data_IF_913607697982
#
_entry.id   IF_913607697982
#
_cell.length_a   1.000
_cell.length_b   1.000
_cell.length_c   1.000
_cell.angle_alpha   90.00
_cell.angle_beta   90.00
_cell.angle_gamma   90.00
#
_symmetry.space_group_name_H-M   'P 1'
#
loop_
_entity.id
_entity.type
_entity.pdbx_description
1 polymer ?
#
# COMPACT_ATOMS: atom_id res chain seq x y z
N UNK A 1 -4.89 27.01 -26.45
CA UNK A 1 -4.99 27.00 -25.11
C UNK A 1 -5.88 25.58 -25.07
N UNK A 2 -5.55 24.61 -24.45
CA UNK A 2 -6.44 23.34 -24.07
C UNK A 2 -7.27 22.97 -22.78
N UNK A 3 -8.26 22.56 -22.85
CA UNK A 3 -9.18 23.09 -21.64
C UNK A 3 -9.25 21.70 -20.59
N UNK A 4 -8.69 20.33 -21.30
CA UNK A 4 -9.24 19.65 -20.55
C UNK A 4 -8.32 18.18 -21.15
N UNK A 5 -7.15 17.48 -20.26
CA UNK A 5 -6.27 16.83 -21.07
C UNK A 5 -5.16 15.85 -20.50
N UNK A 6 -6.21 16.13 -19.49
CA UNK A 6 -5.35 14.74 -18.51
C UNK A 6 -6.86 13.58 -18.82
N UNK A 7 -6.41 12.08 -19.48
CA UNK A 7 -7.26 11.09 -19.83
C UNK A 7 -6.38 10.17 -18.99
N UNK A 8 -7.22 9.21 -18.31
CA UNK A 8 -6.74 8.27 -16.99
C UNK A 8 -7.35 6.64 -17.74
N UNK A 9 -6.35 5.61 -17.97
CA UNK A 9 -7.22 4.33 -18.57
C UNK A 9 -6.48 3.31 -17.09
N UNK A 10 -8.11 3.32 -16.94
CA UNK A 10 -7.49 1.76 -15.96
C UNK A 10 -7.82 0.40 -16.82
N UNK A 11 -6.86 -0.53 -16.93
CA UNK A 11 -7.13 -1.54 -17.98
C UNK A 11 -6.51 -2.54 -17.10
N UNK A 12 -7.43 -4.04 -17.50
CA UNK A 12 -6.38 -5.07 -17.06
C UNK A 12 -6.31 -6.33 -17.90
N UNK A 13 -4.59 -6.85 -17.52
CA UNK A 13 -4.66 -7.37 -19.13
C UNK A 13 -4.25 -9.17 -18.77
N UNK A 14 -4.77 -9.97 -19.49
CA UNK A 14 -4.24 -11.55 -19.10
C UNK A 14 -2.86 -11.41 -18.81
N UNK A 15 -2.91 -12.25 -18.02
CA UNK A 15 -0.98 -12.54 -18.34
C UNK A 15 -0.56 -14.19 -18.59
N UNK A 16 -0.44 -14.61 -19.69
CA UNK A 16 0.00 -15.58 -20.46
C UNK A 16 1.30 -16.36 -20.09
N UNK A 17 2.24 -15.65 -19.74
CA UNK A 17 3.73 -16.41 -19.55
C UNK A 17 4.25 -15.53 -18.62
N UNK A 18 4.57 -16.29 -17.30
CA UNK A 18 5.97 -15.38 -16.04
C UNK A 18 6.38 -14.36 -16.43
N UNK A 19 6.52 -13.22 -17.46
CA UNK A 19 7.20 -12.40 -17.49
C UNK A 19 6.53 -10.74 -17.16
N UNK A 20 7.23 -10.24 -16.14
CA UNK A 20 7.22 -8.72 -15.47
C UNK A 20 6.15 -7.75 -16.92
N UNK A 21 6.22 -7.87 -17.62
CA UNK A 21 5.30 -6.75 -18.36
C UNK A 21 4.53 -7.67 -19.61
N UNK A 22 3.23 -7.97 -19.30
CA UNK A 22 1.85 -8.80 -20.06
C UNK A 22 2.55 -8.86 -21.69
N UNK A 23 2.91 -9.63 -22.55
CA UNK A 23 3.90 -9.86 -23.68
C UNK A 23 2.56 -9.23 -24.55
N UNK A 24 1.48 -8.95 -23.96
CA UNK A 24 -0.08 -8.47 -24.97
C UNK A 24 0.51 -6.90 -24.67
N UNK A 25 0.60 -6.18 -23.54
CA UNK A 25 0.81 -5.03 -23.76
C UNK A 25 2.14 -4.14 -24.18
N UNK A 26 3.26 -4.97 -24.32
CA UNK A 26 4.42 -4.56 -24.87
C UNK A 26 3.70 -4.95 -26.65
N UNK A 27 3.72 -5.77 -26.89
CA UNK A 27 3.07 -6.19 -28.73
C UNK A 27 1.99 -4.70 -29.12
N UNK A 28 1.31 -4.45 -28.16
CA UNK A 28 0.32 -3.67 -28.41
C UNK A 28 1.11 -1.97 -28.56
N UNK A 29 1.56 -1.36 -27.52
CA UNK A 29 2.42 -0.99 -27.79
C UNK A 29 3.39 -0.26 -28.50
N UNK A 30 4.06 -1.60 -29.23
CA UNK A 30 4.82 -1.26 -30.35
C UNK A 30 4.26 -1.18 -31.85
N UNK A 31 3.01 -2.06 -31.63
CA UNK A 31 2.65 -2.14 -33.00
C UNK A 31 1.52 -1.14 -33.75
N UNK A 32 0.88 -0.88 -32.52
CA UNK A 32 -0.20 0.44 -32.67
C UNK A 32 0.11 1.65 -31.77
N UNK A 33 0.20 2.97 -32.59
CA UNK A 33 0.64 3.87 -32.41
C UNK A 33 -0.94 4.81 -31.97
N UNK A 34 -0.99 5.82 -30.85
CA UNK A 34 -2.06 6.43 -30.52
C UNK A 34 -2.09 7.68 -31.38
N UNK A 35 -3.28 7.50 -32.49
CA UNK A 35 -3.09 8.96 -33.22
C UNK A 35 -3.78 9.73 -32.47
N UNK A 36 -3.38 11.21 -32.35
CA UNK A 36 -4.25 12.04 -31.87
C UNK A 36 -5.04 13.49 -33.01
N UNK A 37 -5.62 13.78 -33.43
CA UNK A 37 -6.33 14.21 -34.29
C UNK A 37 -6.95 15.77 -33.53
N UNK A 38 -6.42 16.94 -34.63
CA UNK A 38 -6.90 17.95 -33.87
C UNK A 38 -8.19 18.59 -35.09
N UNK A 39 -8.81 18.87 -34.65
CA UNK A 39 -10.15 19.29 -34.95
C UNK A 39 -10.62 21.07 -34.91
N UNK A 40 -10.89 21.52 -36.07
CA UNK A 40 -11.93 23.38 -35.70
C UNK A 40 -12.85 22.71 -35.59
N UNK A 41 -13.55 23.84 -34.46
CA UNK A 41 -14.80 23.61 -34.41
C UNK A 41 -15.20 25.12 -34.09
N UNK A 42 -15.98 25.38 -35.74
CA UNK A 42 -16.31 26.79 -36.05
C UNK A 42 -17.96 26.99 -35.63
N UNK A 43 -18.57 28.06 -35.77
CA UNK A 43 -19.68 28.48 -35.39
C UNK A 43 -20.70 28.25 -36.58
N UNK A 44 -20.21 28.10 -37.60
CA UNK A 44 -20.88 27.37 -38.48
C UNK A 44 -20.78 26.27 -39.48
N UNK A 45 -21.18 25.36 -39.22
CA UNK A 45 -21.42 23.88 -39.94
C UNK A 45 -20.09 22.88 -40.25
N UNK A 46 -19.90 22.22 -39.36
CA UNK A 46 -19.23 20.84 -39.32
C UNK A 46 -17.75 21.06 -39.16
N UNK A 47 -17.35 20.27 -37.57
CA UNK A 47 -15.96 20.13 -37.55
C UNK A 47 -14.92 19.64 -38.77
N UNK A 48 -13.85 20.77 -38.91
CA UNK A 48 -12.91 20.19 -39.89
C UNK A 48 -11.83 19.64 -39.08
N UNK A 49 -10.99 18.50 -39.60
CA UNK A 49 -9.95 18.00 -39.30
C UNK A 49 -8.79 19.05 -40.17
N UNK A 50 -7.64 19.12 -39.07
CA UNK A 50 -6.67 20.12 -39.11
C UNK A 50 -5.36 19.10 -39.40
N UNK A 51 -5.11 17.80 -38.73
CA UNK A 51 -4.11 17.86 -39.11
C UNK A 51 -4.32 16.38 -37.86
N UNK A 52 -3.32 15.40 -38.19
CA UNK A 52 -2.98 14.29 -37.15
C UNK A 52 -1.72 14.14 -36.67
N UNK A 53 -1.48 13.33 -35.21
CA UNK A 53 -0.10 13.75 -34.75
C UNK A 53 -0.09 11.90 -34.17
N UNK A 54 1.54 11.17 -34.19
CA UNK A 54 1.15 9.73 -34.11
C UNK A 54 2.10 9.56 -33.20
N UNK A 55 1.75 9.16 -31.86
CA UNK A 55 2.30 9.22 -30.53
C UNK A 55 2.44 7.40 -30.45
N UNK A 56 3.99 7.31 -30.02
CA UNK A 56 4.41 5.72 -30.46
C UNK A 56 4.63 5.44 -28.69
N UNK A 57 3.46 4.84 -28.66
CA UNK A 57 3.37 4.49 -26.88
C UNK A 57 5.11 3.29 -26.54
N UNK A 58 5.37 2.46 -27.17
CA UNK A 58 6.67 1.89 -27.00
C UNK A 58 7.55 2.65 -25.95
N UNK A 59 7.57 3.53 -26.33
CA UNK A 59 8.61 4.87 -25.69
C UNK A 59 8.74 4.80 -24.46
N UNK A 60 7.51 4.25 -23.39
CA UNK A 60 7.38 4.12 -22.16
C UNK A 60 7.94 2.95 -21.70
N UNK A 61 7.91 2.27 -22.42
CA UNK A 61 8.36 0.77 -22.21
C UNK A 61 9.43 1.17 -21.87
N UNK A 62 10.63 1.74 -22.59
CA UNK A 62 12.20 1.62 -22.80
C UNK A 62 12.51 3.25 -21.48
N UNK A 63 11.34 3.79 -21.05
CA UNK A 63 11.74 4.75 -20.06
C UNK A 63 12.36 4.16 -18.68
N UNK A 64 12.47 4.81 -18.03
CA UNK A 64 13.10 4.41 -16.40
C UNK A 64 11.78 4.06 -15.58
N UNK A 65 12.29 2.77 -15.13
CA UNK A 65 11.41 2.27 -14.26
C UNK A 65 11.24 2.63 -13.05
N UNK A 66 10.65 3.71 -12.21
CA UNK A 66 10.29 3.81 -10.87
C UNK A 66 9.08 3.36 -10.06
N UNK A 67 9.76 3.01 -8.47
CA UNK A 67 8.83 2.65 -7.65
C UNK A 67 7.67 3.54 -7.56
N UNK A 68 6.25 3.14 -7.41
CA UNK A 68 4.89 3.65 -7.23
C UNK A 68 5.08 3.47 -5.29
N UNK A 69 5.29 5.13 -4.74
CA UNK A 69 5.57 5.77 -3.71
C UNK A 69 6.61 5.30 -3.05
N UNK A 70 6.68 5.93 -1.08
CA UNK A 70 7.61 5.27 -0.73
C UNK A 70 7.54 4.05 0.18
N UNK A 71 6.19 3.85 0.41
CA UNK A 71 5.41 2.80 1.28
C UNK A 71 5.11 1.44 0.53
N UNK A 72 6.12 1.00 -0.02
CA UNK A 72 5.66 -0.66 -0.20
C UNK A 72 4.97 -1.38 -1.14
N UNK A 73 4.22 -0.39 -1.49
CA UNK A 73 2.91 -0.92 -2.53
C UNK A 73 3.81 -1.41 -4.10
N UNK A 74 3.06 -2.64 -4.48
CA UNK A 74 3.60 -3.50 -5.43
C UNK A 74 3.29 -2.85 -6.69
N UNK A 75 4.01 -1.57 -7.01
CA UNK A 75 3.75 -1.22 -8.42
C UNK A 75 5.46 -0.44 -9.13
N UNK A 76 5.00 -0.42 -10.42
CA UNK A 76 5.70 0.59 -10.92
C UNK A 76 5.67 1.37 -11.85
N UNK A 77 6.17 2.68 -11.81
CA UNK A 77 5.96 4.00 -12.81
C UNK A 77 6.72 4.05 -14.05
N UNK A 78 6.61 4.60 -15.38
CA UNK A 78 7.45 4.66 -16.40
C UNK A 78 6.11 5.71 -16.94
N UNK A 79 7.50 6.96 -17.13
CA UNK A 79 6.85 8.52 -17.67
C UNK A 79 7.47 8.38 -18.79
N UNK A 80 7.28 8.97 -20.06
CA UNK A 80 7.67 9.70 -21.29
C UNK A 80 7.08 11.19 -21.48
N UNK A 81 7.85 11.67 -21.72
CA UNK A 81 7.77 13.27 -22.25
C UNK A 81 7.94 13.79 -23.56
N UNK A 82 7.20 14.05 -25.21
CA UNK A 82 8.02 13.80 -26.49
C UNK A 82 7.11 15.54 -26.70
N UNK A 83 7.63 15.91 -27.76
CA UNK A 83 7.03 17.11 -28.67
C UNK A 83 7.03 16.61 -30.01
N UNK A 84 5.89 16.41 -30.79
CA UNK A 84 6.17 15.70 -32.35
C UNK A 84 4.97 17.19 -32.85
N UNK A 85 4.78 17.02 -34.61
CA UNK A 85 4.74 17.33 -35.44
C UNK A 85 3.24 17.40 -35.49
N UNK A 86 1.99 17.83 -35.75
CA UNK A 86 0.41 17.56 -35.81
C UNK A 86 0.62 17.87 -37.44
N UNK A 87 0.85 16.66 -38.70
CA UNK A 87 0.71 17.50 -40.05
C UNK A 87 -0.73 16.81 -40.70
N UNK A 88 -0.81 18.07 -41.35
CA UNK A 88 -2.29 18.18 -41.98
C UNK A 88 -2.04 16.84 -43.21
N UNK A 89 -3.15 15.45 -43.58
CA UNK A 89 -3.05 14.54 -44.61
C UNK A 89 -2.47 15.19 -45.78
N UNK A 90 -2.85 15.96 -46.29
CA UNK A 90 -3.01 16.87 -47.80
C UNK A 90 -2.52 18.00 -47.91
N UNK A 91 -1.85 19.13 -48.21
CA UNK A 91 -0.38 18.76 -48.42
C UNK A 91 0.22 18.32 -47.28
N UNK A 92 1.12 17.49 -46.59
CA UNK A 92 2.12 17.41 -45.74
C UNK A 92 2.80 18.02 -45.26
N UNK A 93 2.01 19.22 -44.25
CA UNK A 93 2.27 20.53 -43.85
C UNK A 93 2.19 20.25 -42.60
N UNK A 94 3.16 20.80 -41.53
CA UNK A 94 3.47 20.80 -40.07
C UNK A 94 2.17 22.10 -39.92
N UNK A 95 1.47 21.95 -38.98
CA UNK A 95 -0.06 22.42 -38.82
C UNK A 95 0.36 23.01 -37.77
N UNK A 96 0.61 22.09 -36.72
CA UNK A 96 0.71 22.20 -34.97
C UNK A 96 2.13 21.67 -34.67
N UNK A 97 2.37 21.50 -33.30
CA UNK A 97 2.68 21.28 -32.38
C UNK A 97 2.49 20.50 -31.08
N UNK A 98 2.30 19.62 -31.26
CA UNK A 98 1.36 18.75 -29.96
C UNK A 98 3.17 18.31 -28.97
N UNK A 99 2.86 18.89 -27.48
CA UNK A 99 3.97 18.20 -26.44
C UNK A 99 2.65 17.15 -25.47
N UNK A 100 3.34 16.06 -25.23
CA UNK A 100 2.37 15.03 -24.12
C UNK A 100 3.41 14.67 -23.29
N UNK A 101 2.78 14.15 -22.17
CA UNK A 101 3.20 13.35 -20.87
C UNK A 101 2.47 12.08 -21.26
N UNK A 102 2.62 10.88 -21.30
CA UNK A 102 2.47 9.68 -21.05
C UNK A 102 3.19 8.92 -20.10
N UNK A 103 2.35 8.34 -18.98
CA UNK A 103 2.34 7.42 -17.88
C UNK A 103 1.62 6.52 -18.13
N UNK A 104 2.56 5.32 -17.88
CA UNK A 104 2.48 3.88 -17.35
C UNK A 104 2.15 3.51 -15.87
N UNK A 105 1.51 3.07 -15.05
CA UNK A 105 1.68 2.55 -13.69
C UNK A 105 0.70 0.86 -14.14
N UNK A 106 2.19 0.50 -13.80
CA UNK A 106 2.03 -1.24 -13.56
C UNK A 106 1.91 -1.77 -12.02
N UNK A 107 0.23 -1.96 -11.76
CA UNK A 107 -0.35 -1.98 -10.36
C UNK A 107 0.05 -2.99 -9.79
N UNK A 108 0.21 -4.67 -10.55
CA UNK A 108 0.62 -5.48 -10.13
C UNK A 108 -0.80 -6.45 -10.23
N UNK A 109 -0.74 -7.47 -10.12
CA UNK A 109 -1.87 -9.03 -10.20
C UNK A 109 -3.18 -8.23 -9.60
N UNK A 110 -3.63 -8.12 -10.09
CA UNK A 110 -5.17 -8.07 -9.52
C UNK A 110 -5.72 -9.40 -8.20
N UNK A 111 -5.89 -8.75 -7.35
CA UNK A 111 -6.43 -9.08 -6.12
C UNK A 111 -8.12 -9.45 -6.48
N UNK A 112 -8.57 -10.55 -6.95
CA UNK A 112 -9.96 -11.18 -6.92
C UNK A 112 -11.21 -11.00 -6.11
N UNK A 113 -10.37 -9.91 -4.79
CA UNK A 113 -11.82 -9.61 -3.98
C UNK A 113 -12.88 -8.72 -4.44
N UNK A 114 -12.69 -7.73 -5.32
CA UNK A 114 -13.65 -6.49 -5.90
C UNK A 114 -14.30 -6.89 -7.11
N UNK A 115 -14.55 -8.10 -7.26
CA UNK A 115 -15.65 -9.09 -8.68
C UNK A 115 -16.58 -9.34 -7.95
N UNK A 116 -17.69 -8.41 -7.24
CA UNK A 116 -19.03 -8.79 -7.23
C UNK A 116 -19.28 -9.27 -8.80
N UNK A 117 -19.71 -10.40 -9.46
CA UNK A 117 -20.91 -10.60 -9.90
C UNK A 117 -21.47 -12.08 -9.71
N UNK A 118 -22.60 -11.90 -8.89
CA UNK A 118 -23.61 -12.96 -8.65
C UNK A 118 -23.68 -14.40 -9.76
N UNK A 119 -22.94 -15.07 -9.29
CA UNK A 119 -23.48 -16.58 -10.21
C UNK A 119 -24.24 -17.97 -9.14
N UNK A 120 -24.87 -17.78 -8.75
CA UNK A 120 -25.70 -19.50 -8.65
C UNK A 120 -24.86 -20.43 -7.80
N UNK A 121 -25.30 -21.25 -6.81
CA UNK A 121 -25.86 -22.03 -6.06
C UNK A 121 -24.80 -23.27 -7.32
N UNK A 122 -23.74 -24.11 -7.49
CA UNK A 122 -23.89 -25.35 -7.74
C UNK A 122 -23.99 -26.44 -6.73
N UNK A 123 -24.82 -27.78 -7.12
CA UNK A 123 -24.76 -29.02 -6.11
C UNK A 123 -24.23 -29.80 -5.85
N UNK A 124 -23.51 -30.33 -4.71
CA UNK A 124 -23.33 -31.62 -4.45
C UNK A 124 -21.99 -31.95 -5.11
N UNK A 125 -21.07 -33.44 -4.71
CA UNK A 125 -21.94 -34.25 -4.01
C UNK A 125 -21.05 -34.50 -2.64
N UNK A 126 -22.03 -34.85 -1.85
CA UNK A 126 -22.26 -35.92 -0.26
C UNK A 126 -21.42 -36.04 0.84
N UNK A 127 -22.21 -36.02 1.97
CA UNK A 127 -22.08 -35.48 3.53
C UNK A 127 -23.20 -35.92 4.73
N UNK A 128 -23.78 -36.66 4.70
CA UNK A 128 -24.41 -36.44 5.49
C UNK A 128 -25.03 -35.65 6.76
N UNK A 129 -25.77 -34.88 6.93
CA UNK A 129 -26.41 -34.24 8.45
C UNK A 129 -28.12 -33.76 8.43
N UNK A 130 -28.30 -34.13 9.68
CA UNK A 130 -30.30 -34.19 9.61
C UNK A 130 -30.94 -32.94 9.54
N UNK A 131 -32.22 -32.58 9.03
CA UNK A 131 -32.79 -32.04 8.94
C UNK A 131 -33.11 -30.52 9.55
N UNK A 132 -33.53 -29.19 8.63
CA UNK A 132 -33.14 -28.16 8.71
C UNK A 132 -34.39 -28.02 9.72
N UNK A 133 -33.92 -27.74 11.39
CA UNK A 133 -35.09 -27.38 11.98
C UNK A 133 -34.76 -25.64 11.32
N UNK A 134 -36.04 -25.08 11.64
CA UNK A 134 -36.19 -23.47 11.43
C UNK A 134 -34.58 -22.60 11.98
N UNK A 135 -33.93 -22.73 11.11
CA UNK A 135 -32.50 -21.54 11.46
C UNK A 135 -32.34 -20.30 11.75
N UNK A 136 -34.25 -19.32 11.36
CA UNK A 136 -34.56 -18.24 11.53
C UNK A 136 -35.23 -17.88 12.83
N UNK A 137 -35.28 -19.04 13.63
CA UNK A 137 -35.75 -18.75 15.24
C UNK A 137 -34.98 -18.88 16.42
N UNK A 138 -33.67 -19.31 16.02
CA UNK A 138 -32.00 -19.12 16.93
C UNK A 138 -31.88 -17.74 17.20
N UNK A 139 -31.27 -17.88 18.41
CA UNK A 139 -30.95 -16.33 18.92
C UNK A 139 -29.45 -15.85 18.46
N UNK A 140 -28.83 -16.35 17.74
CA UNK A 140 -27.85 -16.24 17.12
C UNK A 140 -28.12 -15.52 15.94
N UNK A 141 -29.29 -15.75 15.35
CA UNK A 141 -29.85 -15.42 14.04
C UNK A 141 -30.38 -14.24 14.15
N UNK A 142 -31.12 -13.62 15.04
CA UNK A 142 -31.96 -12.51 15.83
C UNK A 142 -30.34 -11.59 15.83
N UNK A 143 -29.70 -12.21 17.13
CA UNK A 143 -28.27 -10.94 17.18
C UNK A 143 -27.44 -10.78 15.90
N UNK A 144 -27.88 -11.82 14.82
CA UNK A 144 -27.06 -11.25 13.41
C UNK A 144 -28.14 -10.33 12.27
N UNK A 145 -29.20 -10.08 12.72
CA UNK A 145 -29.99 -9.35 12.50
C UNK A 145 -30.10 -8.05 13.00
N UNK A 146 -29.98 -7.84 14.08
CA UNK A 146 -29.84 -6.54 14.70
C UNK A 146 -28.23 -6.07 14.42
N UNK A 147 -26.96 -6.56 14.27
CA UNK A 147 -25.99 -6.36 14.31
C UNK A 147 -26.10 -5.71 11.94
N UNK A 148 -27.07 -6.70 11.23
CA UNK A 148 -26.84 -6.46 10.07
C UNK A 148 -27.73 -4.74 10.00
N UNK A 149 -29.00 -4.80 10.62
CA UNK A 149 -29.18 -3.22 10.92
C UNK A 149 -28.61 -2.30 11.21
N UNK A 150 -27.46 -2.98 12.57
CA UNK A 150 -26.86 -1.66 12.89
C UNK A 150 -25.85 -1.44 12.16
N UNK A 151 -25.69 -2.27 11.30
CA UNK A 151 -24.72 -2.09 10.18
C UNK A 151 -24.91 -1.12 8.86
N UNK A 152 -26.21 -1.10 8.38
CA UNK A 152 -26.51 -0.45 7.54
C UNK A 152 -27.01 1.02 8.01
N UNK A 153 -27.16 1.01 9.25
CA UNK A 153 -27.74 2.11 10.13
C UNK A 153 -26.50 2.62 10.16
N UNK A 154 -25.29 2.37 10.27
CA UNK A 154 -24.03 2.79 10.06
C UNK A 154 -23.47 3.63 9.00
N UNK A 155 -23.50 2.31 8.09
CA UNK A 155 -23.26 2.77 6.57
C UNK A 155 -24.42 3.94 6.20
N UNK A 156 -25.95 4.13 6.22
CA UNK A 156 -26.65 5.36 5.80
C UNK A 156 -25.64 6.63 6.31
N UNK A 157 -25.42 6.65 8.05
CA UNK A 157 -24.52 7.95 8.59
C UNK A 157 -23.30 8.08 7.81
N UNK A 158 -22.82 6.89 7.25
CA UNK A 158 -21.18 7.70 7.07
C UNK A 158 -21.54 8.14 5.82
N UNK A 159 -22.53 7.08 4.59
CA UNK A 159 -22.89 7.66 3.31
C UNK A 159 -23.24 9.25 3.58
N UNK A 160 -24.03 9.40 4.54
CA UNK A 160 -24.98 10.97 4.82
C UNK A 160 -23.83 11.49 4.81
N UNK A 161 -22.80 11.53 6.14
CA UNK A 161 -21.41 12.21 6.32
C UNK A 161 -20.99 12.31 4.84
N UNK A 162 -20.49 11.76 3.98
CA UNK A 162 -19.87 11.52 2.88
C UNK A 162 -20.77 12.75 1.69
N UNK A 163 -21.47 12.27 1.77
CA UNK A 163 -22.44 13.35 0.63
C UNK A 163 -22.89 14.62 1.00
N UNK A 164 -22.69 14.85 2.61
CA UNK A 164 -22.90 16.63 2.80
C UNK A 164 -20.87 17.18 2.78
N UNK A 165 -20.43 16.10 3.04
CA UNK A 165 -18.54 16.38 3.00
C UNK A 165 -18.73 17.38 1.16
N UNK A 166 -18.92 16.26 0.23
CA UNK A 166 -19.13 16.07 -1.09
C UNK A 166 -19.81 18.05 -1.72
N UNK A 167 -21.13 17.88 -0.36
CA UNK A 167 -22.04 18.74 -1.11
C UNK A 167 -21.40 19.85 -0.76
N UNK A 168 -20.90 20.45 0.53
CA UNK A 168 -20.07 21.44 1.01
C UNK A 168 -18.96 21.79 0.20
N UNK A 169 -18.06 20.39 -0.19
CA UNK A 169 -16.72 21.17 -1.34
C UNK A 169 -17.33 21.71 -2.56
N UNK A 170 -18.41 21.10 -3.13
CA UNK A 170 -18.75 21.23 -4.83
C UNK A 170 -19.52 23.05 -4.66
N UNK A 171 -20.47 22.88 -3.31
CA UNK A 171 -20.61 24.36 -3.40
C UNK A 171 -19.82 25.48 -2.70
N UNK A 172 -18.56 24.91 -1.98
CA UNK A 172 -17.68 26.40 -2.01
C UNK A 172 -17.05 26.36 -3.42
N UNK A 173 -16.68 25.59 -3.48
CA UNK A 173 -16.02 25.52 -5.39
C UNK A 173 -17.47 26.50 -6.32
N UNK A 174 -18.36 25.85 -5.94
CA UNK A 174 -19.70 26.85 -7.00
C UNK A 174 -19.35 28.15 -6.33
N UNK A 175 -19.42 28.92 -5.16
CA UNK A 175 -19.30 30.52 -4.58
C UNK A 175 -18.12 30.91 -5.63
N UNK A 176 -16.56 30.05 -5.09
CA UNK A 176 -15.47 30.42 -5.41
C UNK A 176 -15.71 30.88 -7.21
N UNK A 177 -16.06 30.10 -7.60
CA UNK A 177 -16.57 30.25 -9.75
C UNK A 177 -17.23 31.70 -9.75
N UNK A 178 -19.00 31.80 -9.08
CA UNK A 178 -19.84 32.93 -8.95
C UNK A 178 -18.47 33.78 -8.31
N UNK A 179 -17.79 34.13 -7.47
CA UNK A 179 -17.03 35.32 -7.15
C UNK A 179 -16.34 35.77 -8.18
N UNK A 180 -15.27 35.05 -8.92
CA UNK A 180 -14.27 35.07 -9.84
C UNK A 180 -15.47 35.65 -11.23
N UNK A 181 -16.39 34.72 -11.01
CA UNK A 181 -17.45 35.11 -12.54
C UNK A 181 -17.88 36.83 -12.67
N UNK A 182 -17.95 37.14 -11.32
CA UNK A 182 -18.82 38.54 -10.94
C UNK A 182 -17.64 39.32 -11.52
N UNK A 183 -16.40 39.10 -10.62
CA UNK A 183 -15.46 39.66 -10.61
C UNK A 183 -14.49 40.13 -12.17
N UNK A 184 -14.69 39.00 -13.14
CA UNK A 184 -14.48 39.23 -14.60
C UNK A 184 -15.21 40.12 -15.15
N UNK A 185 -16.45 40.01 -15.21
CA UNK A 185 -17.76 40.58 -15.34
C UNK A 185 -17.50 42.81 -14.80
N UNK A 186 -17.36 42.42 -13.73
CA UNK A 186 -16.76 43.37 -13.21
C UNK A 186 -15.98 44.47 -13.52
N UNK A 187 -14.58 43.53 -14.24
CA UNK A 187 -13.52 44.43 -14.92
C UNK A 187 -14.17 44.86 -16.48
N UNK A 188 -14.70 43.19 -17.29
CA UNK A 188 -15.49 43.76 -18.65
C UNK A 188 -15.67 45.11 -18.39
N UNK A 189 -16.60 44.96 -17.52
CA UNK A 189 -18.08 46.47 -17.58
C UNK A 189 -17.13 48.03 -17.19
N UNK A 190 -16.06 47.87 -16.21
CA UNK A 190 -15.66 48.84 -16.02
C UNK A 190 -14.41 49.11 -17.34
N UNK A 191 -14.09 48.21 -18.06
CA UNK A 191 -12.54 48.68 -19.39
C UNK A 191 -14.30 48.99 -20.70
N UNK A 192 -15.34 48.97 -20.72
CA UNK A 192 -16.33 48.98 -21.73
C UNK A 192 -16.92 50.44 -21.20
N UNK A 193 -16.81 50.94 -20.29
CA UNK A 193 -17.07 52.15 -19.50
C UNK A 193 -15.89 53.08 -19.99
N UNK A 194 -14.76 52.30 -19.78
CA UNK A 194 -13.30 53.49 -20.12
C UNK A 194 -13.60 53.68 -21.84
N UNK A 195 -13.75 52.49 -22.58
CA UNK A 195 -14.05 52.78 -23.78
C UNK A 195 -14.80 53.48 -24.62
N UNK A 196 -16.06 53.86 -23.93
CA UNK A 196 -17.18 54.42 -24.70
C UNK A 196 -16.74 55.69 -23.95
N UNK A 197 -15.99 56.24 -23.06
CA UNK A 197 -15.65 57.49 -22.70
C UNK A 197 -14.65 58.12 -23.65
N UNK A 198 -13.73 56.80 -23.82
CA UNK A 198 -12.45 57.21 -25.16
C UNK A 198 -13.23 57.66 -26.56
N UNK A 199 -13.84 56.84 -27.17
CA UNK A 199 -15.03 56.91 -27.80
C UNK A 199 -15.61 58.49 -28.18
N UNK A 200 -16.05 58.49 -27.05
CA UNK A 200 -16.88 59.79 -27.14
C UNK A 200 -15.95 61.28 -27.01
N UNK A 201 -14.85 61.34 -26.77
CA UNK A 201 -13.66 61.99 -26.70
C UNK A 201 -13.30 62.29 -28.10
N UNK A 202 -12.80 61.23 -28.37
CA UNK A 202 -12.26 60.86 -30.11
C UNK A 202 -13.11 61.60 -31.12
N UNK A 203 -14.83 61.28 -30.75
CA UNK A 203 -15.62 61.60 -31.78
C UNK A 203 -15.77 63.15 -31.39
N UNK A 204 -15.93 63.56 -30.09
CA UNK A 204 -15.91 65.41 -30.04
C UNK A 204 -14.56 65.58 -30.72
N UNK A 205 -13.53 65.17 -30.62
CA UNK A 205 -11.70 66.30 -31.16
C UNK A 205 -12.24 65.83 -32.91
N UNK A 206 -13.11 64.95 -33.19
CA UNK A 206 -13.16 64.39 -34.44
C UNK A 206 -14.25 65.59 -35.27
N UNK A 207 -15.11 66.11 -34.67
CA UNK A 207 -16.23 67.12 -34.73
C UNK A 207 -15.15 68.62 -34.42
N UNK A 208 -14.70 68.78 -33.96
CA UNK A 208 -13.50 70.16 -33.19
C UNK A 208 -12.85 70.17 -34.18
N UNK A 209 -12.12 69.17 -35.21
CA UNK A 209 -11.11 69.43 -36.18
C UNK A 209 -11.84 69.67 -37.17
N UNK A 210 -13.20 69.28 -37.55
CA UNK A 210 -13.76 69.56 -38.56
C UNK A 210 -14.53 71.05 -39.15
N UNK A 211 -14.95 71.42 -37.64
CA UNK A 211 -15.18 73.31 -37.85
C UNK A 211 -13.56 73.89 -37.68
N UNK A 212 -12.64 73.60 -37.47
CA UNK A 212 -11.69 74.07 -38.02
C UNK A 212 -10.97 74.28 -39.43
N UNK A 213 -11.32 73.20 -39.68
CA UNK A 213 -10.79 72.98 -41.01
C UNK A 213 -12.29 73.56 -41.81
N UNK A 214 -12.99 73.92 -41.94
CA UNK A 214 -14.18 74.87 -42.34
C UNK A 214 -13.84 76.19 -42.40
N UNK A 215 -13.32 76.44 -41.10
CA UNK A 215 -12.98 77.97 -40.59
C UNK A 215 -11.82 78.53 -41.67
N UNK A 216 -10.77 77.70 -41.47
CA UNK A 216 -9.58 77.51 -42.12
C UNK A 216 -9.42 77.41 -43.92
N UNK A 217 -10.52 76.92 -44.14
CA UNK A 217 -11.12 76.67 -45.66
C UNK A 217 -11.63 78.12 -46.35
N UNK A 218 -12.33 78.99 -45.53
CA UNK A 218 -13.24 80.57 -45.33
C UNK A 218 -12.07 81.15 -45.56
N UNK A 219 -11.24 81.08 -44.34
CA UNK A 219 -10.17 82.03 -44.53
C UNK A 219 -9.18 82.23 -45.44
N UNK A 220 -8.86 80.84 -45.75
CA UNK A 220 -7.84 81.08 -46.96
C UNK A 220 -8.83 81.59 -48.31
N UNK A 221 -9.81 81.55 -48.65
CA UNK A 221 -10.79 81.71 -49.88
C UNK A 221 -10.68 83.42 -49.81
N UNK A 222 -10.75 84.30 -48.39
CA UNK A 222 -10.91 85.30 -48.02
C UNK A 222 -9.48 86.22 -48.36
N UNK A 223 -8.60 85.06 -48.02
CA UNK A 223 -7.10 86.34 -48.57
C UNK A 223 -6.90 86.00 -49.78
N UNK A 224 -7.32 84.55 -50.76
CA UNK A 224 -6.72 84.71 -51.79
C UNK A 224 -8.03 85.85 -53.18
N UNK A 225 -8.84 86.55 -52.51
CA UNK A 225 -9.56 87.45 -52.93
C UNK A 225 -9.08 88.94 -52.99
N UNK A 226 -7.86 88.87 -52.31
CA UNK A 226 -7.58 90.47 -51.52
C UNK A 226 -6.13 90.53 -52.00
N UNK A 227 -5.76 89.52 -52.64
CA UNK A 227 -4.24 89.93 -53.42
C UNK A 227 -4.13 89.86 -55.44
N UNK A 228 -5.18 90.86 -55.15
CA UNK A 228 -4.50 91.39 -56.87
C UNK A 228 -3.95 92.45 -57.05
N UNK A 229 -3.44 93.65 -55.93
CA UNK A 229 -3.17 94.86 -56.14
C UNK A 229 -1.77 95.49 -55.30
N UNK A 230 -0.68 94.27 -54.80
CA UNK A 230 -0.08 94.85 -54.32
C UNK A 230 1.45 94.62 -55.36
N UNK A 231 1.96 94.31 -56.34
CA UNK A 231 2.55 94.42 -57.27
C UNK A 231 2.73 95.69 -57.79
N UNK A 232 2.38 96.73 -57.64
CA UNK A 232 2.67 98.16 -58.73
C UNK A 232 3.25 99.01 -57.90
N UNK A 233 3.29 98.97 -56.49
CA UNK A 233 3.91 99.94 -55.44
C UNK A 233 5.44 99.42 -55.37
N UNK A 234 6.26 98.63 -55.80
CA UNK A 234 7.27 98.93 -55.50
C UNK A 234 8.53 99.29 -56.31
N UNK A 235 8.20 99.82 -57.10
CA UNK A 235 9.40 100.62 -58.23
C UNK A 235 9.85 101.95 -57.64
N UNK A 236 8.88 102.79 -56.94
CA UNK A 236 9.86 104.26 -56.55
C UNK A 236 10.36 104.04 -55.30
N UNK A 237 10.43 103.48 -54.41
CA UNK A 237 11.14 103.25 -53.13
C UNK A 237 12.88 103.62 -53.60
N UNK A 238 13.39 103.33 -54.46
CA UNK A 238 15.09 102.88 -54.48
C UNK A 238 15.71 104.20 -54.27
N UNK A 239 14.94 105.22 -54.42
CA UNK A 239 16.48 106.38 -53.84
C UNK A 239 16.82 106.89 -52.59
N UNK A 240 15.59 106.04 -51.78
CA UNK A 240 16.20 106.35 -50.97
C UNK A 240 17.24 105.20 -49.21
N UNK A 241 17.87 104.51 -50.20
CA UNK A 241 17.92 103.14 -50.00
C UNK A 241 19.18 102.88 -48.97
N UNK A 242 19.69 103.35 -49.07
CA UNK A 242 21.08 103.73 -47.82
C UNK A 242 20.44 103.57 -46.35
N UNK A 243 19.86 104.56 -46.32
CA UNK A 243 19.25 104.30 -44.04
C UNK A 243 18.55 103.52 -44.48
N UNK A 244 17.81 102.98 -45.27
CA UNK A 244 16.69 101.95 -45.00
C UNK A 244 17.15 100.32 -45.28
N UNK A 245 18.42 100.13 -45.84
CA UNK A 245 19.12 99.10 -46.01
C UNK A 245 19.78 99.09 -44.61
N UNK A 246 20.44 99.92 -43.79
CA UNK A 246 20.76 100.14 -42.34
C UNK A 246 19.90 99.84 -41.32
N UNK A 247 18.29 100.26 -41.57
CA UNK A 247 17.36 99.70 -40.51
C UNK A 247 16.78 98.45 -41.01
N UNK A 248 16.90 97.85 -42.17
CA UNK A 248 16.48 96.36 -42.64
C UNK A 248 17.86 95.74 -41.94
N UNK A 249 18.83 95.73 -41.72
CA UNK A 249 20.40 95.13 -41.44
C UNK A 249 19.91 95.09 -39.48
N UNK A 250 19.30 96.44 -38.82
CA UNK A 250 19.08 95.95 -37.85
C UNK A 250 18.15 95.11 -37.69
N UNK A 251 16.97 95.53 -38.03
CA UNK A 251 15.75 94.67 -38.40
C UNK A 251 16.19 92.97 -38.33
N UNK A 252 16.80 92.90 -39.62
CA UNK A 252 17.37 91.47 -39.86
C UNK A 252 18.21 90.73 -38.54
N UNK A 253 18.72 91.31 -38.05
CA UNK A 253 19.55 91.03 -36.88
C UNK A 253 18.47 90.86 -35.60
N UNK A 254 17.89 91.58 -35.24
CA UNK A 254 16.94 91.90 -34.22
C UNK A 254 16.09 90.02 -34.70
N UNK A 255 15.82 89.86 -36.32
CA UNK A 255 15.01 88.64 -36.56
C UNK A 255 16.07 87.60 -35.81
N UNK A 256 17.18 87.35 -36.25
CA UNK A 256 17.74 86.41 -35.79
C UNK A 256 18.21 86.23 -34.74
N UNK A 257 18.15 87.04 -33.89
CA UNK A 257 18.27 87.01 -32.27
C UNK A 257 17.20 86.03 -31.97
N UNK A 258 15.95 86.52 -32.23
CA UNK A 258 14.46 86.56 -31.89
C UNK A 258 14.87 84.75 -32.52
N UNK A 259 15.27 84.40 -33.64
CA UNK A 259 15.12 83.01 -34.13
C UNK A 259 15.94 81.88 -33.51
N UNK A 260 17.06 83.10 -32.73
CA UNK A 260 18.14 82.05 -31.95
C UNK A 260 17.17 81.86 -30.57
N UNK A 261 16.76 82.49 -30.32
CA UNK A 261 16.31 82.70 -28.76
C UNK A 261 15.01 81.56 -28.70
N UNK A 262 14.29 81.70 -30.26
CA UNK A 262 13.11 80.13 -30.53
C UNK A 262 13.57 79.47 -30.83
N UNK A 263 14.76 79.21 -30.95
CA UNK A 263 15.38 78.15 -31.35
C UNK A 263 15.66 77.12 -29.96
N UNK A 264 16.30 78.24 -29.04
CA UNK A 264 16.47 77.79 -27.84
C UNK A 264 15.56 77.09 -26.80
N UNK A 265 14.36 78.31 -26.81
CA UNK A 265 13.19 77.87 -26.36
C UNK A 265 12.92 76.46 -26.40
N UNK A 266 12.77 76.42 -27.79
CA UNK A 266 11.44 74.70 -28.56
C UNK A 266 12.74 73.96 -28.36
N UNK A 267 13.91 73.77 -28.40
CA UNK A 267 15.26 72.93 -28.19
C UNK A 267 14.99 72.70 -26.25
N UNK A 268 14.67 73.44 -25.51
CA UNK A 268 14.36 73.30 -23.83
C UNK A 268 12.78 72.99 -23.74
N UNK A 269 11.92 72.77 -24.64
CA UNK A 269 10.72 72.66 -24.92
C UNK A 269 10.96 70.85 -25.11
N UNK A 270 11.96 70.43 -25.62
CA UNK A 270 11.68 69.10 -26.65
C UNK A 270 12.34 68.57 -25.16
N UNK A 271 13.60 69.12 -24.53
CA UNK A 271 14.19 68.22 -23.63
C UNK A 271 13.24 67.87 -22.50
N UNK A 272 12.79 68.85 -22.08
CA UNK A 272 11.78 69.34 -21.13
C UNK A 272 10.51 67.80 -21.05
N UNK A 273 10.34 67.73 -22.21
CA UNK A 273 9.48 66.41 -22.61
C UNK A 273 9.98 65.07 -23.17
N UNK A 274 11.12 65.32 -23.62
CA UNK A 274 11.79 63.63 -23.35
C UNK A 274 12.13 63.59 -22.37
N UNK A 275 12.83 64.35 -20.99
CA UNK A 275 12.86 63.64 -19.51
C UNK A 275 11.48 63.39 -19.12
N UNK A 276 10.46 64.06 -19.38
CA UNK A 276 9.38 63.51 -18.73
C UNK A 276 8.50 62.12 -19.53
N UNK A 277 8.74 62.66 -20.58
CA UNK A 277 8.19 60.29 -21.15
C UNK A 277 9.70 59.66 -20.86
N UNK A 278 10.46 59.85 -20.28
CA UNK A 278 11.76 58.78 -20.23
C UNK A 278 11.31 58.66 -18.30
N UNK A 279 11.02 59.37 -17.71
CA UNK A 279 11.19 59.14 -16.15
C UNK A 279 9.92 58.75 -16.01
N UNK A 280 8.79 58.99 -17.06
CA UNK A 280 7.55 58.36 -17.13
C UNK A 280 7.56 56.48 -17.41
N UNK A 281 8.17 56.50 -18.52
CA UNK A 281 8.56 54.69 -18.86
C UNK A 281 9.72 54.24 -18.16
N UNK A 282 10.43 54.71 -17.29
CA UNK A 282 11.23 54.31 -16.05
C UNK A 282 10.66 53.71 -15.02
N UNK A 283 10.01 54.84 -14.80
CA UNK A 283 8.73 54.60 -13.16
C UNK A 283 7.54 52.91 -13.64
N UNK A 284 7.27 53.55 -15.11
CA UNK A 284 6.78 51.86 -15.40
C UNK A 284 7.17 50.86 -15.63
N UNK A 285 8.68 50.87 -15.62
CA UNK A 285 8.97 49.81 -15.94
C UNK A 285 9.68 49.03 -14.56
N UNK A 286 9.98 50.05 -13.38
CA UNK A 286 10.24 49.62 -12.18
C UNK A 286 8.76 49.40 -11.66
N UNK A 287 7.54 49.54 -12.14
CA UNK A 287 6.62 49.24 -11.27
C UNK A 287 5.89 47.76 -11.70
N UNK A 288 6.33 47.47 -13.11
CA UNK A 288 6.68 46.42 -13.61
C UNK A 288 7.38 45.11 -13.34
N UNK A 289 8.49 45.58 -13.11
CA UNK A 289 9.44 44.80 -12.10
C UNK A 289 9.15 44.59 -10.43
N UNK A 290 8.26 45.57 -10.17
CA UNK A 290 8.14 45.22 -8.41
C UNK A 290 6.91 44.07 -8.87
N UNK A 291 6.17 44.27 -9.78
CA UNK A 291 4.71 43.18 -9.71
C UNK A 291 4.93 42.22 -10.37
N UNK A 292 6.56 41.93 -10.98
CA UNK A 292 6.98 40.53 -11.13
C UNK A 292 7.49 39.97 -10.42
N UNK A 293 8.60 40.49 -9.47
CA UNK A 293 8.82 40.28 -8.16
C UNK A 293 7.92 39.57 -6.99
N UNK A 294 6.57 40.62 -6.95
CA UNK A 294 5.56 40.05 -5.98
C UNK A 294 5.40 38.73 -6.35
N UNK A 295 4.71 38.54 -8.17
CA UNK A 295 4.28 37.55 -8.79
C UNK A 295 5.06 36.13 -8.30
N UNK A 296 6.44 36.51 -8.19
CA UNK A 296 7.25 35.06 -8.24
C UNK A 296 7.19 35.15 -6.84
N UNK A 297 7.01 35.83 -5.51
CA UNK A 297 6.87 35.41 -4.14
C UNK A 297 5.27 34.47 -3.38
N UNK A 298 4.32 34.97 -4.40
CA UNK A 298 3.30 34.50 -4.49
C UNK A 298 3.44 32.58 -5.36
N UNK A 299 4.31 33.08 -5.59
CA UNK A 299 4.56 31.04 -6.40
C UNK A 299 4.20 30.49 -5.60
N UNK A 300 3.10 28.85 -6.20
CA UNK A 300 2.99 28.07 -5.26
C UNK A 300 4.02 26.73 -4.80
N UNK A 301 4.87 26.63 -5.83
CA UNK A 301 6.50 26.52 -5.23
C UNK A 301 6.63 26.94 -4.04
N UNK A 302 6.56 28.07 -3.48
CA UNK A 302 6.85 28.47 -2.07
C UNK A 302 5.95 27.79 -0.98
N UNK A 303 4.62 27.76 -1.12
CA UNK A 303 3.69 27.21 -1.00
C UNK A 303 3.61 25.81 -0.26
N UNK A 304 4.27 25.06 -1.62
CA UNK A 304 4.80 23.67 -1.67
C UNK A 304 6.44 23.22 -1.17
N UNK A 305 6.62 24.03 -1.35
CA UNK A 305 8.10 23.81 -0.25
C UNK A 305 7.79 24.06 1.22
N UNK A 306 7.44 25.11 1.39
CA UNK A 306 7.13 24.79 3.04
C UNK A 306 6.05 23.70 3.51
N UNK A 307 5.22 23.09 2.62
CA UNK A 307 4.10 21.88 2.66
C UNK A 307 5.41 20.66 2.99
N UNK A 308 5.99 20.63 1.94
CA UNK A 308 7.24 19.63 2.01
C UNK A 308 8.23 19.58 2.94
N UNK A 309 8.33 20.72 3.41
CA UNK A 309 8.95 20.61 4.92
C UNK A 309 8.70 20.37 6.00
N UNK A 310 7.01 20.53 6.39
CA UNK A 310 6.27 20.15 6.91
C UNK A 310 5.58 18.81 7.50
N UNK A 311 5.62 18.43 5.96
CA UNK A 311 5.09 16.50 5.88
C UNK A 311 6.20 16.01 5.67
N UNK A 312 7.82 16.59 5.75
CA UNK A 312 9.13 15.88 6.12
C UNK A 312 9.42 15.69 7.43
N UNK A 313 8.92 16.49 8.35
CA UNK A 313 8.77 16.56 9.70
C UNK A 313 8.35 15.42 10.65
N UNK A 314 6.68 15.58 9.72
CA UNK A 314 5.89 14.71 10.23
C UNK A 314 6.31 13.29 9.90
N UNK A 315 6.37 12.87 9.06
CA UNK A 315 7.34 11.81 8.31
C UNK A 315 8.03 11.12 9.45
N UNK A 316 8.95 11.93 9.60
CA UNK A 316 10.19 11.65 10.49
C UNK A 316 9.91 11.45 11.91
N UNK A 317 8.61 11.98 12.27
CA UNK A 317 8.13 11.44 13.47
C UNK A 317 7.54 10.44 13.73
N UNK A 318 6.23 9.99 12.72
CA UNK A 318 5.68 8.67 12.41
C UNK A 318 6.90 8.04 12.32
N UNK A 319 7.78 7.96 11.38
CA UNK A 319 8.82 6.87 11.41
C UNK A 319 9.25 6.15 12.98
N UNK A 320 9.63 7.81 14.05
CA UNK A 320 9.78 7.30 15.38
C UNK A 320 8.79 6.60 16.15
N UNK A 321 7.82 6.96 15.91
CA UNK A 321 6.51 6.38 16.26
C UNK A 321 7.12 4.87 16.23
N UNK A 322 6.68 4.78 15.23
CA UNK A 322 6.56 3.16 14.26
C UNK A 322 7.47 2.45 14.80
N UNK A 323 8.93 2.72 14.79
CA UNK A 323 10.29 2.15 15.07
C UNK A 323 10.09 1.72 16.66
N UNK A 324 9.63 2.76 18.02
CA UNK A 324 9.16 2.66 19.65
C UNK A 324 8.47 1.75 19.40
N UNK A 325 7.20 1.58 18.49
CA UNK A 325 5.70 1.01 18.58
C UNK A 325 5.90 -0.74 18.29
N UNK A 326 6.97 -1.01 17.24
CA UNK A 326 7.96 -2.28 16.50
C UNK A 326 8.83 -2.94 17.68
N UNK A 327 9.06 -2.01 18.43
CA UNK A 327 10.54 -2.42 19.38
C UNK A 327 9.94 -3.46 20.36
N UNK A 328 8.66 -2.43 21.09
CA UNK A 328 7.88 -2.68 22.34
C UNK A 328 6.87 -3.56 21.94
N UNK A 329 6.20 -3.89 20.76
CA UNK A 329 5.63 -5.12 20.09
C UNK A 329 6.68 -6.61 20.09
N UNK A 330 7.87 -6.39 19.53
CA UNK A 330 8.76 -7.02 19.44
C UNK A 330 9.00 -7.87 21.07
N UNK A 331 9.23 -7.12 21.84
CA UNK A 331 9.64 -7.08 23.12
C UNK A 331 8.47 -7.69 24.12
N UNK A 332 7.20 -7.72 23.54
CA UNK A 332 6.10 -8.33 24.25
C UNK A 332 5.80 -9.44 23.71
N UNK A 333 5.83 -9.50 22.18
CA UNK A 333 6.06 -10.93 21.55
C UNK A 333 7.07 -11.77 22.52
N UNK A 334 8.30 -11.43 22.37
CA UNK A 334 8.95 -12.21 23.42
C UNK A 334 9.06 -12.92 24.74
N UNK A 335 8.15 -11.27 25.61
CA UNK A 335 8.10 -12.15 26.65
C UNK A 335 6.85 -12.94 26.75
N UNK A 336 5.91 -12.75 25.72
CA UNK A 336 4.82 -13.70 25.58
C UNK A 336 5.41 -15.11 25.59
N UNK A 337 6.12 -15.17 24.27
CA UNK A 337 6.82 -16.38 23.93
C UNK A 337 7.32 -17.70 25.22
N UNK A 338 8.29 -16.32 26.04
CA UNK A 338 8.88 -16.99 27.43
C UNK A 338 8.06 -17.15 28.19
N UNK A 339 6.60 -16.68 28.69
CA UNK A 339 5.68 -17.40 29.38
C UNK A 339 4.83 -18.48 28.99
N UNK A 340 4.86 -18.57 27.46
CA UNK A 340 4.14 -19.54 27.30
C UNK A 340 4.67 -21.11 27.13
N UNK A 341 6.32 -20.62 27.18
CA UNK A 341 6.95 -22.08 27.14
C UNK A 341 7.39 -22.43 28.76
N UNK A 342 7.41 -21.38 29.94
CA UNK A 342 7.01 -21.56 31.17
C UNK A 342 6.04 -22.47 31.10
N UNK A 343 4.76 -21.67 30.95
CA UNK A 343 3.29 -22.45 31.11
C UNK A 343 3.51 -23.79 30.51
N UNK A 344 3.91 -24.18 29.18
CA UNK A 344 4.18 -25.44 28.83
C UNK A 344 5.13 -26.79 29.62
N UNK A 345 6.45 -25.85 30.48
CA UNK A 345 7.04 -26.46 31.18
C UNK A 345 6.18 -26.82 32.70
N UNK A 346 5.70 -26.57 32.62
CA UNK A 346 4.64 -26.10 33.98
C UNK A 346 3.85 -27.13 34.25
N UNK A 347 2.98 -27.11 32.92
CA UNK A 347 2.04 -28.07 32.36
C UNK A 347 2.84 -29.56 32.54
N UNK A 348 3.96 -29.44 31.95
CA UNK A 348 4.68 -31.12 31.61
C UNK A 348 5.00 -31.52 33.05
N UNK A 349 5.34 -30.58 34.10
CA UNK A 349 5.75 -31.07 34.90
C UNK A 349 4.72 -31.56 36.29
N UNK A 350 3.54 -30.81 36.48
CA UNK A 350 2.21 -31.10 36.60
C UNK A 350 1.75 -32.71 36.29
N UNK A 351 2.02 -32.69 35.05
CA UNK A 351 1.30 -34.16 34.26
C UNK A 351 2.41 -35.50 35.09
N UNK A 352 3.95 -35.08 34.75
CA UNK A 352 4.80 -35.90 35.23
C UNK A 352 4.39 -36.52 37.34
N UNK A 353 4.38 -35.25 37.52
CA UNK A 353 4.02 -35.63 38.94
C UNK A 353 2.73 -36.18 39.19
N UNK A 354 1.46 -35.83 38.22
CA UNK A 354 0.01 -36.87 38.24
C UNK A 354 0.93 -38.00 38.13
N UNK A 355 1.30 -38.50 37.73
CA UNK A 355 2.17 -39.69 36.88
C UNK A 355 2.62 -40.80 37.61
N UNK A 356 3.45 -39.73 38.67
CA UNK A 356 4.13 -40.50 39.57
C UNK A 356 3.48 -40.70 40.75
N UNK A 357 2.26 -39.80 41.34
CA UNK A 357 1.55 -40.22 42.27
C UNK A 357 0.57 -40.79 41.92
N UNK A 358 0.27 -41.13 40.49
CA UNK A 358 -0.61 -43.10 40.32
C UNK A 358 0.12 -43.85 40.68
N UNK A 359 1.08 -43.44 39.94
CA UNK A 359 2.14 -44.84 39.90
C UNK A 359 2.53 -45.29 41.48
N UNK A 360 2.60 -44.35 42.24
CA UNK A 360 3.13 -44.71 43.95
C UNK A 360 1.99 -45.36 44.15
N UNK A 361 0.57 -45.01 44.28
CA UNK A 361 -0.58 -45.12 44.59
C UNK A 361 -0.77 -46.82 43.65
N UNK A 362 -0.28 -47.21 42.69
CA UNK A 362 -0.20 -48.58 41.98
C UNK A 362 0.55 -49.13 43.01
N UNK A 363 1.22 -48.67 42.97
CA UNK A 363 2.64 -49.86 44.05
C UNK A 363 2.20 -50.03 45.31
N UNK A 364 1.41 -49.01 46.55
CA UNK A 364 0.84 -48.90 47.60
C UNK A 364 0.27 -50.26 47.10
N UNK A 365 -0.85 -50.17 46.60
CA UNK A 365 -1.89 -51.65 45.77
C UNK A 365 -1.67 -52.42 46.06
N UNK A 366 -0.22 -52.73 44.93
CA UNK A 366 0.20 -54.05 44.89
C UNK A 366 1.00 -55.24 46.58
N UNK A 367 1.79 -53.63 46.95
CA UNK A 367 2.47 -54.30 48.19
C UNK A 367 0.80 -54.67 49.23
N UNK A 368 -0.07 -53.98 49.45
CA UNK A 368 -1.22 -54.45 50.02
C UNK A 368 -1.67 -55.91 49.42
N UNK A 369 -1.87 -56.13 47.62
CA UNK A 369 -2.26 -57.07 47.63
C UNK A 369 -1.60 -58.25 47.81
N UNK A 370 0.32 -58.13 47.75
CA UNK A 370 1.23 -58.91 48.27
C UNK A 370 0.91 -59.96 49.66
N UNK A 371 0.60 -58.32 50.85
CA UNK A 371 0.52 -58.56 51.97
C UNK A 371 -0.21 -59.73 52.41
N UNK A 372 -1.62 -59.25 51.49
CA UNK A 372 -3.05 -60.23 51.68
C UNK A 372 -2.70 -61.49 51.49
N UNK A 373 -2.05 -61.80 50.24
CA UNK A 373 -1.73 -63.05 49.76
C UNK A 373 -0.73 -63.43 50.74
N UNK A 374 0.47 -63.28 50.87
CA UNK A 374 1.24 -63.45 52.07
C UNK A 374 0.39 -64.04 53.13
N UNK A 375 -0.51 -63.23 54.19
CA UNK A 375 -1.35 -63.47 55.04
C UNK A 375 -2.41 -64.72 54.98
N UNK A 376 -2.95 -64.36 53.76
CA UNK A 376 -3.65 -65.99 53.38
C UNK A 376 -2.84 -67.41 53.00
N UNK A 377 -1.77 -67.36 52.54
CA UNK A 377 -0.86 -68.45 52.50
C UNK A 377 -0.36 -68.73 53.91
N UNK A 378 0.12 -67.78 55.28
CA UNK A 378 0.10 -68.08 56.24
C UNK A 378 -0.17 -69.06 56.98
N UNK A 379 -2.16 -68.42 57.00
CA UNK A 379 -3.49 -69.10 57.66
C UNK A 379 -3.53 -70.36 57.12
N UNK A 380 -3.30 -70.48 55.65
CA UNK A 380 -2.65 -71.89 54.70
C UNK A 380 -2.26 -72.76 55.46
N UNK A 381 -0.74 -72.49 55.48
CA UNK A 381 0.27 -73.29 56.01
C UNK A 381 0.21 -73.19 57.63
N UNK A 382 -0.61 -72.40 58.39
CA UNK A 382 -1.05 -72.99 59.74
C UNK A 382 -2.43 -73.96 59.88
N UNK A 383 -3.26 -74.10 59.31
CA UNK A 383 -4.14 -75.34 58.84
C UNK A 383 -3.46 -75.90 58.96
N UNK A 384 -2.72 -76.36 57.41
CA UNK A 384 -1.92 -77.67 57.15
C UNK A 384 -0.87 -78.01 58.36
N UNK A 385 -0.66 -77.47 59.31
CA UNK A 385 0.42 -77.69 60.49
C UNK A 385 -0.36 -78.32 61.51
N UNK A 386 -1.81 -77.79 61.71
CA UNK A 386 -2.46 -78.05 62.11
C UNK A 386 -2.88 -79.37 62.04
N UNK A 387 -3.55 -79.62 60.72
CA UNK A 387 -3.79 -81.06 60.18
C UNK A 387 -2.66 -81.89 60.36
N UNK A 388 -1.74 -81.86 60.33
CA UNK A 388 -0.36 -82.56 60.21
C UNK A 388 -0.06 -82.48 61.72
N UNK A 389 -0.09 -81.91 62.63
CA UNK A 389 -0.25 -81.99 64.04
C UNK A 389 -1.27 -82.83 64.59
N UNK A 390 -2.22 -82.99 63.94
CA UNK A 390 -3.44 -83.86 64.25
C UNK A 390 -3.50 -84.93 63.79
N UNK A 391 -2.59 -85.44 62.61
CA UNK A 391 -2.86 -86.97 61.54
C UNK A 391 -0.95 -87.39 62.91
N UNK A 392 -0.68 -86.17 63.50
CA UNK A 392 0.89 -86.97 64.24
C UNK A 392 0.22 -87.54 65.69
N UNK A 393 -0.48 -86.55 66.00
CA UNK A 393 -1.46 -87.44 67.15
C UNK A 393 -1.99 -88.73 67.05
N UNK A 394 -2.81 -88.58 65.81
CA UNK A 394 -3.37 -90.19 65.84
C UNK A 394 -2.28 -91.25 65.66
N UNK A 395 -1.87 -90.51 64.41
CA UNK A 395 -0.30 -91.72 64.22
C UNK A 395 0.51 -91.97 66.06
N UNK A 396 0.33 -91.13 66.69
CA UNK A 396 1.42 -91.24 67.72
C UNK A 396 0.01 -92.14 68.46
N UNK A 397 -1.22 -92.47 68.49
CA UNK A 397 -2.49 -93.20 69.13
C UNK A 397 -2.29 -94.56 68.58
N UNK A 398 -1.89 -94.70 67.27
CA UNK A 398 -2.07 -95.99 66.64
C UNK A 398 -0.67 -96.32 67.18
N UNK A 399 0.29 -96.01 67.30
CA UNK A 399 1.48 -96.39 67.67
C UNK A 399 1.59 -96.94 69.14
N UNK A 400 1.24 -96.03 69.85
CA UNK A 400 0.66 -96.59 71.16
C UNK A 400 -0.23 -97.92 71.46
N UNK A 401 -1.33 -97.79 70.56
CA UNK A 401 -2.15 -99.03 70.14
C UNK A 401 -1.21 -100.18 69.95
N UNK A 402 -0.49 -99.86 68.77
CA UNK A 402 0.86 -101.23 68.40
C UNK A 402 1.60 -102.07 69.50
N UNK A 403 2.28 -100.35 70.32
CA UNK A 403 2.96 -101.04 71.27
C UNK A 403 2.32 -101.23 72.60
N UNK A 404 0.87 -101.26 73.03
CA UNK A 404 0.23 -101.93 73.93
C UNK A 404 0.25 -103.75 73.04
N UNK A 405 0.95 -104.06 71.99
CA UNK A 405 1.20 -105.67 71.72
C UNK A 405 1.98 -105.72 71.12
N UNK A 406 2.70 -106.00 72.37
CA UNK A 406 3.99 -106.92 72.12
C UNK A 406 5.36 -106.32 72.25
N UNK A 407 6.67 -106.65 73.50
CA UNK A 407 8.01 -106.28 72.83
C UNK A 407 8.78 -107.77 72.99
N UNK A 408 9.68 -108.06 72.65
CA UNK A 408 10.90 -106.75 72.88
C UNK A 408 12.45 -107.04 71.75
N UNK A 409 13.22 -106.25 71.98
CA UNK A 409 14.52 -106.03 71.22
C UNK A 409 14.94 -107.50 70.58
N UNK A 410 16.44 -107.39 69.44
CA UNK A 410 17.12 -106.46 68.92
C UNK A 410 17.61 -106.75 67.76
N UNK A 411 18.76 -105.74 67.59
CA UNK A 411 19.91 -105.61 67.20
C UNK A 411 19.77 -105.46 65.06
N UNK A 412 20.55 -104.40 64.55
CA UNK A 412 21.17 -104.61 62.72
C UNK A 412 22.09 -105.96 62.70
N UNK A 413 22.40 -106.12 61.72
CA UNK A 413 23.07 -105.15 60.00
C UNK A 413 22.49 -105.41 59.21
N UNK A 414 22.11 -104.49 58.12
CA UNK A 414 23.51 -104.88 56.60
C UNK A 414 22.42 -105.41 55.36
N UNK A 415 22.26 -104.47 54.45
CA UNK A 415 22.14 -104.70 53.13
C UNK A 415 20.96 -103.83 52.72
N UNK A 416 21.35 -103.05 51.61
CA UNK A 416 20.66 -102.48 50.69
C UNK A 416 19.76 -103.24 49.51
N UNK A 417 18.59 -103.20 48.82
CA UNK A 417 18.97 -102.59 46.90
C UNK A 417 18.09 -101.28 47.05
N UNK A 418 19.48 -100.20 45.73
CA UNK A 418 19.30 -99.84 44.93
C UNK A 418 17.38 -98.92 44.53
N UNK A 419 17.15 -98.38 44.21
CA UNK A 419 16.59 -97.64 43.31
C UNK A 419 17.29 -95.69 42.58
N UNK A 420 18.22 -95.63 42.61
CA UNK A 420 19.28 -94.61 42.24
C UNK A 420 19.46 -94.68 40.89
N UNK A 421 18.65 -94.23 39.95
CA UNK A 421 18.19 -94.20 38.68
C UNK A 421 17.95 -93.07 38.04
N UNK A 422 16.77 -92.41 39.37
CA UNK A 422 15.73 -90.91 38.19
C UNK A 422 16.82 -89.69 38.89
N UNK A 423 17.59 -89.82 40.16
CA UNK A 423 18.28 -88.81 40.71
C UNK A 423 18.83 -87.79 40.01
N UNK A 424 19.68 -88.39 39.46
CA UNK A 424 20.96 -87.79 38.25
C UNK A 424 20.43 -87.56 36.97
N UNK A 425 19.05 -87.28 36.29
CA UNK A 425 18.75 -86.89 35.18
C UNK A 425 18.00 -85.38 35.62
N UNK A 426 16.99 -85.72 37.20
CA UNK A 426 16.60 -84.58 37.32
C UNK A 426 17.92 -83.69 37.70
N UNK A 427 18.65 -83.75 39.02
CA UNK A 427 19.99 -82.85 38.74
C UNK A 427 20.45 -82.37 37.85
N UNK A 428 20.17 -83.16 36.22
CA UNK A 428 20.90 -82.91 35.38
C UNK A 428 19.91 -81.27 34.30
N UNK A 429 18.65 -82.11 34.57
CA UNK A 429 18.00 -81.48 33.93
C UNK A 429 17.77 -79.77 35.13
N UNK A 430 17.62 -80.18 36.51
CA UNK A 430 17.45 -78.67 37.47
C UNK A 430 18.90 -77.22 36.98
N UNK A 431 19.98 -78.02 36.31
CA UNK A 431 21.33 -77.71 36.70
C UNK A 431 21.01 -76.75 34.85
N UNK A 432 20.64 -77.35 33.85
CA UNK A 432 20.38 -76.76 33.14
C UNK A 432 19.08 -75.46 32.87
N UNK A 433 18.33 -75.53 33.49
CA UNK A 433 16.99 -75.05 33.75
C UNK A 433 17.67 -73.17 34.85
N UNK A 434 18.40 -73.56 35.56
CA UNK A 434 19.31 -72.44 36.27
C UNK A 434 20.45 -72.03 35.66
N UNK A 435 21.22 -72.71 34.44
CA UNK A 435 22.08 -71.78 33.94
C UNK A 435 21.45 -71.25 32.44
N UNK A 436 20.27 -71.57 32.12
CA UNK A 436 19.85 -70.71 31.38
C UNK A 436 19.09 -69.30 31.49
N UNK A 437 18.29 -69.50 32.89
CA UNK A 437 17.84 -68.40 33.59
C UNK A 437 18.66 -67.71 34.18
N UNK A 438 19.99 -67.89 34.64
CA UNK A 438 21.04 -67.10 35.10
C UNK A 438 21.17 -66.63 34.03
N UNK A 439 21.82 -66.75 32.50
CA UNK A 439 21.74 -66.03 31.68
C UNK A 439 21.19 -64.95 31.02
N UNK A 440 19.85 -65.51 30.84
CA UNK A 440 19.17 -64.53 30.85
C UNK A 440 18.60 -63.17 31.88
N UNK A 441 18.96 -64.07 32.91
CA UNK A 441 19.23 -63.00 34.21
C UNK A 441 19.86 -61.53 33.76
N UNK A 442 20.90 -61.25 33.14
CA UNK A 442 22.27 -60.92 32.92
C UNK A 442 21.75 -59.73 32.09
N UNK A 443 20.40 -59.90 31.19
CA UNK A 443 19.99 -59.22 30.00
C UNK A 443 21.46 -59.01 29.03
N UNK A 444 22.51 -59.49 29.03
CA UNK A 444 23.45 -60.04 28.08
C UNK A 444 23.09 -60.66 26.75
N UNK A 445 22.40 -61.74 27.38
CA UNK A 445 21.41 -62.98 26.32
C UNK A 445 20.41 -62.75 26.07
N UNK A 446 19.78 -63.08 24.93
CA UNK A 446 18.41 -63.39 24.58
C UNK A 446 18.16 -64.47 24.24
N UNK A 447 17.02 -64.69 23.86
CA UNK A 447 16.46 -66.32 23.62
C UNK A 447 16.26 -66.52 22.31
N UNK A 448 17.32 -65.96 21.45
CA UNK A 448 17.54 -65.98 19.87
C UNK A 448 19.26 -66.44 19.88
N UNK A 449 19.73 -66.12 21.06
CA UNK A 449 21.35 -66.48 21.18
C UNK A 449 21.51 -67.90 21.31
N UNK A 450 22.71 -68.35 20.02
CA UNK A 450 23.29 -69.51 20.16
C UNK A 450 23.09 -70.82 21.02
N UNK A 451 23.76 -70.00 22.34
CA UNK A 451 23.95 -70.62 23.48
C UNK A 451 22.55 -70.90 24.35
N UNK A 452 21.97 -70.03 24.42
CA UNK A 452 20.77 -69.99 25.10
C UNK A 452 19.18 -71.02 24.63
N UNK A 453 19.51 -71.08 23.04
CA UNK A 453 18.88 -71.96 22.23
C UNK A 453 19.32 -73.61 22.22
N UNK A 454 20.29 -73.42 22.42
CA UNK A 454 21.29 -74.88 22.65
C UNK A 454 20.87 -75.50 23.96
N UNK A 455 21.00 -74.60 24.95
CA UNK A 455 20.76 -74.94 26.43
C UNK A 455 18.91 -75.43 26.47
N UNK A 456 18.22 -74.48 25.36
CA UNK A 456 16.53 -74.83 25.30
C UNK A 456 16.54 -76.22 25.16
N UNK A 457 17.38 -76.72 23.74
CA UNK A 457 17.56 -78.06 23.36
C UNK A 457 17.58 -78.87 23.96
N UNK A 458 18.76 -78.95 24.87
CA UNK A 458 19.29 -79.72 25.87
C UNK A 458 18.49 -80.00 26.91
N UNK A 459 17.35 -78.82 27.31
CA UNK A 459 16.58 -79.26 28.32
C UNK A 459 15.44 -80.14 27.81
N UNK A 460 14.84 -79.49 26.26
CA UNK A 460 13.89 -80.36 26.04
C UNK A 460 14.12 -81.64 25.48
N UNK A 461 15.60 -82.23 25.47
CA UNK A 461 16.23 -83.82 25.22
C UNK A 461 16.33 -84.07 26.50
N UNK A 462 16.59 -83.79 27.74
CA UNK A 462 16.67 -84.65 28.79
C UNK A 462 15.10 -84.36 29.78
N UNK A 463 14.24 -83.61 28.99
CA UNK A 463 12.81 -83.89 29.58
C UNK A 463 11.92 -85.07 28.45
N UNK A 464 12.74 -85.39 27.17
CA UNK A 464 12.56 -86.25 26.80
C UNK A 464 12.81 -88.07 26.87
N UNK A 465 14.13 -88.00 27.01
CA UNK A 465 14.65 -88.94 27.98
C UNK A 465 13.96 -89.46 29.14
N UNK A 466 13.40 -88.34 30.17
CA UNK A 466 12.45 -88.47 31.16
C UNK A 466 10.91 -89.52 30.64
N UNK A 467 10.46 -89.21 29.80
CA UNK A 467 9.16 -89.23 28.99
C UNK A 467 9.38 -91.23 28.62
N UNK A 468 10.13 -91.24 28.00
CA UNK A 468 10.29 -92.88 27.71
C UNK A 468 10.90 -93.89 28.88
#
# INVERSE_FOLDING_TARGET
KFQQFFCYFLFAVTHNTGLLIPTHTWRCFSRVPLVVELWDRGSSSRDQLLGSASIQLHQLLSSEKTQLGPTGDPGWRQTHQDRIPVVHPQPSERVAELSYVATLEDLGFIKAKEVLVSDSIQVGPDGSEPAPQATRDTLEYRAALELEMWKEEQEDLFDDQLKQKELRHMQALADEWRKRDREREALVKKKELEFNLLEEKLQKTLCDLEKREKQLAEAELQVRLIKPDQYKQSIIFRSSSRESDHLVALEKEKVRLMEEERGRLLQQVERRRFCRVHNGLVKLVNKEFQLFREQQNLRPEFRLQAEVNLLALEKVELERKLESTTKSKLHYKQQWGRALKELARFKQREQENAMARLKKQQAELEAMRLRYLATEEKEVVRQDRQELDDIRNELNRLKKQEQEKLGPAPAEPDSAPSLNLNESAEEHLSRLLEERDTLLRTGVYTHDDRIIAELSRQIQEAMRDRKL
#
